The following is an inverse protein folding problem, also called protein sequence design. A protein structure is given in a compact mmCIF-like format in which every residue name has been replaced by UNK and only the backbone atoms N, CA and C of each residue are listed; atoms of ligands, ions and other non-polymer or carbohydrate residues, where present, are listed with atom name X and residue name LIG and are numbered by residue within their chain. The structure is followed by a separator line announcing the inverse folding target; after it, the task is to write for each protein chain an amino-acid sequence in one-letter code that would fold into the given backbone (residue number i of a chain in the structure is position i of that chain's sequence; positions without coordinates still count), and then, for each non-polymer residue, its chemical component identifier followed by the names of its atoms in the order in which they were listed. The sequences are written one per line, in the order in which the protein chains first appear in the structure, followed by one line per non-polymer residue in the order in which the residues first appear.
data_IF_975129267721
#
_entry.id   IF_975129267721
#
_cell.length_a   1.000
_cell.length_b   1.000
_cell.length_c   1.000
_cell.angle_alpha   90.00
_cell.angle_beta   90.00
_cell.angle_gamma   90.00
#
_symmetry.space_group_name_H-M   'P 1'
#
loop_
_entity.id
_entity.type
_entity.pdbx_description
1 polymer ?
#
# COMPACT_ATOMS: atom_id res chain seq x y z
N UNK A 1 5.52 -20.09 -37.41
CA UNK A 1 6.14 -20.35 -38.88
C UNK A 1 7.43 -21.16 -38.80
N UNK A 2 7.93 -20.62 -38.32
CA UNK A 2 9.33 -21.46 -37.88
C UNK A 2 9.31 -22.82 -37.81
N UNK A 3 8.09 -23.35 -36.69
CA UNK A 3 8.42 -24.45 -36.33
C UNK A 3 7.65 -25.59 -38.14
N UNK A 4 6.33 -24.97 -39.11
CA UNK A 4 5.69 -25.08 -40.03
C UNK A 4 7.76 -25.66 -41.29
N UNK A 5 8.22 -25.00 -41.19
CA UNK A 5 9.75 -24.49 -42.19
C UNK A 5 10.20 -25.72 -41.37
N UNK A 6 10.79 -25.70 -40.65
CA UNK A 6 11.66 -26.91 -39.50
C UNK A 6 11.12 -28.55 -39.87
N UNK A 7 9.64 -28.83 -39.85
CA UNK A 7 9.58 -29.89 -40.00
C UNK A 7 9.20 -30.23 -41.41
N UNK A 8 8.56 -29.26 -42.38
CA UNK A 8 8.90 -29.02 -43.61
C UNK A 8 10.59 -29.92 -43.99
N UNK A 9 11.24 -29.24 -44.09
CA UNK A 9 12.85 -29.82 -43.69
C UNK A 9 13.13 -30.91 -43.40
N UNK A 10 12.58 -31.47 -42.54
CA UNK A 10 12.62 -33.05 -41.95
C UNK A 10 11.93 -33.86 -42.44
N UNK A 11 10.66 -33.49 -43.79
CA UNK A 11 9.69 -34.58 -43.68
C UNK A 11 9.61 -34.22 -45.05
N UNK A 12 9.10 -33.03 -46.03
CA UNK A 12 8.92 -32.91 -46.90
C UNK A 12 10.23 -32.91 -47.91
N UNK A 13 11.34 -32.83 -47.43
CA UNK A 13 13.00 -32.13 -48.17
C UNK A 13 12.80 -33.49 -48.44
N UNK A 14 13.04 -34.45 -47.43
CA UNK A 14 13.32 -36.16 -47.93
C UNK A 14 12.49 -36.71 -48.73
N UNK A 15 11.09 -36.60 -48.97
CA UNK A 15 10.06 -37.31 -49.29
C UNK A 15 10.63 -36.57 -51.08
N UNK A 16 10.68 -35.38 -51.12
CA UNK A 16 11.12 -34.79 -52.65
C UNK A 16 12.19 -35.48 -53.14
N UNK A 17 13.61 -35.37 -52.28
CA UNK A 17 14.92 -36.11 -53.04
C UNK A 17 14.51 -37.39 -53.23
N UNK A 18 13.86 -38.16 -52.09
CA UNK A 18 13.35 -39.41 -52.94
C UNK A 18 12.66 -40.04 -54.03
N UNK A 19 11.63 -38.68 -54.26
CA UNK A 19 10.93 -38.63 -55.70
C UNK A 19 11.68 -38.50 -56.87
N UNK A 20 12.73 -37.26 -56.24
CA UNK A 20 13.90 -36.83 -57.03
C UNK A 20 14.95 -37.79 -57.95
N UNK A 21 15.22 -38.37 -56.97
CA UNK A 21 17.19 -39.39 -57.06
C UNK A 21 16.25 -40.59 -57.28
N UNK A 22 15.42 -40.84 -56.15
CA UNK A 22 14.83 -42.74 -56.83
C UNK A 22 13.72 -42.94 -58.06
N UNK A 23 12.91 -41.70 -58.35
CA UNK A 23 11.99 -42.03 -59.26
C UNK A 23 11.95 -41.18 -60.70
N UNK A 24 13.16 -40.38 -60.07
CA UNK A 24 13.93 -38.95 -61.26
C UNK A 24 12.57 -38.30 -61.99
N UNK A 25 11.46 -38.11 -60.66
CA UNK A 25 10.41 -36.51 -60.72
C UNK A 25 11.21 -35.30 -60.36
N UNK A 26 10.98 -34.50 -60.95
CA UNK A 26 11.44 -33.01 -61.31
C UNK A 26 10.28 -32.16 -60.80
N UNK A 27 10.48 -31.04 -60.28
CA UNK A 27 9.45 -29.73 -59.98
C UNK A 27 8.96 -29.39 -61.59
N UNK A 28 8.38 -28.49 -61.92
CA UNK A 28 7.98 -27.67 -62.81
C UNK A 28 7.57 -28.88 -63.73
N UNK A 29 8.09 -30.11 -63.65
CA UNK A 29 7.12 -31.27 -64.53
C UNK A 29 6.89 -31.97 -64.75
N UNK A 30 6.84 -33.16 -64.06
CA UNK A 30 5.88 -33.87 -63.19
C UNK A 30 5.33 -33.94 -61.87
N UNK A 31 5.81 -33.10 -60.92
CA UNK A 31 5.52 -32.28 -59.63
C UNK A 31 5.17 -30.79 -59.83
N UNK A 32 3.64 -30.86 -60.87
CA UNK A 32 3.13 -29.51 -60.65
C UNK A 32 2.12 -28.96 -59.45
N UNK A 33 1.73 -28.08 -59.44
CA UNK A 33 1.20 -27.27 -58.00
C UNK A 33 0.19 -27.80 -57.93
N UNK A 34 -0.79 -28.92 -59.15
CA UNK A 34 -1.66 -30.15 -59.10
C UNK A 34 -1.58 -31.18 -58.44
N UNK A 35 -0.04 -31.63 -59.01
CA UNK A 35 0.42 -33.23 -58.56
C UNK A 35 1.11 -33.10 -56.89
N UNK A 36 1.43 -31.88 -56.52
CA UNK A 36 2.02 -31.58 -55.65
C UNK A 36 1.61 -32.37 -54.04
N UNK A 37 0.42 -32.27 -54.10
CA UNK A 37 -0.06 -32.87 -53.01
C UNK A 37 -0.43 -34.11 -53.51
N UNK A 38 -0.47 -34.79 -53.83
CA UNK A 38 -0.37 -36.18 -54.40
C UNK A 38 1.03 -36.91 -54.41
N UNK A 39 1.67 -36.47 -54.89
CA UNK A 39 2.72 -36.97 -54.87
C UNK A 39 4.04 -36.62 -53.81
N UNK A 40 3.92 -35.54 -52.98
CA UNK A 40 4.55 -35.26 -51.91
C UNK A 40 3.42 -35.75 -50.74
N UNK A 41 2.30 -36.42 -51.21
CA UNK A 41 1.27 -36.68 -49.63
C UNK A 41 1.73 -37.19 -48.07
N UNK A 42 2.64 -38.09 -48.52
CA UNK A 42 3.08 -38.74 -47.46
C UNK A 42 4.33 -37.93 -46.42
N UNK A 43 5.19 -36.88 -47.51
CA UNK A 43 5.71 -36.11 -46.92
C UNK A 43 4.92 -34.75 -46.02
N UNK A 44 3.87 -34.09 -46.64
CA UNK A 44 3.35 -33.43 -46.49
C UNK A 44 2.40 -33.18 -44.94
N UNK A 45 1.77 -35.08 -45.11
CA UNK A 45 0.63 -35.64 -44.01
C UNK A 45 1.54 -35.21 -42.55
N UNK A 46 2.77 -36.10 -43.26
CA UNK A 46 4.14 -35.95 -41.94
C UNK A 46 4.06 -34.76 -41.15
N UNK A 47 4.41 -34.30 -42.27
CA UNK A 47 5.20 -32.59 -41.93
C UNK A 47 3.50 -32.08 -40.94
N UNK A 48 2.43 -31.69 -41.21
CA UNK A 48 1.24 -31.48 -40.99
C UNK A 48 1.32 -32.28 -39.02
N UNK A 49 1.69 -33.19 -38.88
CA UNK A 49 1.29 -33.89 -37.53
C UNK A 49 2.38 -33.96 -37.28
N UNK A 50 3.98 -33.56 -37.30
CA UNK A 50 4.81 -33.31 -36.62
C UNK A 50 4.88 -31.98 -36.14
N UNK A 51 3.99 -31.30 -37.21
CA UNK A 51 3.63 -29.49 -36.92
C UNK A 51 2.73 -29.54 -35.47
N UNK A 52 1.66 -30.14 -35.86
CA UNK A 52 0.94 -29.79 -34.53
C UNK A 52 0.91 -30.66 -33.34
N UNK A 53 2.29 -31.69 -32.94
CA UNK A 53 2.43 -32.07 -32.07
C UNK A 53 3.52 -31.47 -31.30
N UNK A 54 4.66 -31.14 -32.09
CA UNK A 54 5.55 -29.99 -31.82
C UNK A 54 5.13 -28.68 -31.04
N UNK A 55 3.91 -28.41 -31.89
CA UNK A 55 3.48 -27.03 -30.96
C UNK A 55 1.91 -27.55 -29.98
N UNK A 56 1.91 -28.39 -30.18
CA UNK A 56 1.30 -28.95 -29.06
C UNK A 56 2.41 -29.19 -27.85
N UNK A 57 3.26 -29.87 -27.91
CA UNK A 57 4.17 -29.99 -26.80
C UNK A 57 4.80 -28.88 -26.48
N UNK A 58 5.65 -27.86 -27.26
CA UNK A 58 5.98 -26.24 -26.97
C UNK A 58 4.75 -25.97 -25.93
N UNK A 59 3.67 -25.39 -26.41
CA UNK A 59 2.57 -24.77 -25.13
C UNK A 59 1.98 -25.86 -24.28
N UNK A 60 2.05 -26.51 -24.41
CA UNK A 60 1.79 -27.69 -22.93
C UNK A 60 2.65 -27.13 -22.39
N UNK A 61 4.21 -27.97 -22.01
CA UNK A 61 5.03 -27.51 -21.35
C UNK A 61 6.31 -26.27 -21.17
N UNK A 62 5.82 -25.53 -22.33
CA UNK A 62 6.74 -24.46 -22.11
C UNK A 62 5.98 -23.15 -22.63
N UNK A 63 5.07 -22.57 -21.45
CA UNK A 63 3.91 -21.83 -21.59
C UNK A 63 4.46 -20.12 -22.40
N UNK A 64 3.43 -19.76 -22.79
CA UNK A 64 4.01 -18.31 -23.46
C UNK A 64 2.64 -17.50 -23.40
N UNK A 65 3.25 -16.07 -23.43
CA UNK A 65 2.33 -14.72 -23.26
C UNK A 65 2.70 -13.61 -23.93
N UNK A 66 1.75 -13.45 -24.76
CA UNK A 66 1.68 -11.73 -25.14
C UNK A 66 0.89 -11.51 -24.53
N UNK A 67 0.55 -11.32 -23.19
CA UNK A 67 -0.69 -10.31 -22.37
C UNK A 67 0.42 -10.55 -21.10
N UNK A 68 1.61 -10.06 -21.29
CA UNK A 68 2.63 -9.57 -19.93
C UNK A 68 2.72 -7.53 -20.00
N UNK A 69 3.28 -7.25 -18.79
CA UNK A 69 3.26 -5.94 -18.71
C UNK A 69 4.10 -5.39 -17.53
N UNK A 70 4.85 -4.80 -17.54
CA UNK A 70 5.89 -4.40 -16.57
C UNK A 70 5.06 -3.40 -15.52
N UNK A 71 5.12 -4.27 -14.08
CA UNK A 71 3.90 -3.51 -13.46
C UNK A 71 4.67 -2.73 -12.69
N UNK A 72 3.87 -1.91 -11.96
CA UNK A 72 4.03 -0.49 -11.37
C UNK A 72 3.25 -0.31 -10.79
N UNK A 73 3.19 0.33 -9.16
CA UNK A 73 2.84 0.52 -7.98
C UNK A 73 2.54 2.48 -7.98
N UNK A 74 1.20 2.32 -8.44
CA UNK A 74 0.68 3.57 -8.11
C UNK A 74 -0.24 4.29 -6.58
N UNK A 75 0.11 5.24 -6.06
CA UNK A 75 -0.23 6.02 -4.78
C UNK A 75 -2.10 6.60 -5.17
N UNK A 76 -2.84 6.85 -5.31
CA UNK A 76 -3.93 7.22 -5.29
C UNK A 76 -3.19 9.34 -3.99
N UNK A 77 -3.53 10.10 -4.73
CA UNK A 77 -3.49 11.43 -4.10
C UNK A 77 -4.88 11.64 -3.75
N UNK A 78 -5.48 10.89 -1.95
CA UNK A 78 -6.13 11.57 -1.58
C UNK A 78 -6.52 12.80 -0.65
N UNK A 79 -7.65 13.39 -0.27
CA UNK A 79 -7.71 14.68 0.90
C UNK A 79 -7.60 13.67 2.18
N UNK A 80 -7.12 13.87 3.72
CA UNK A 80 -7.96 13.05 4.61
C UNK A 80 -9.57 13.54 4.93
N UNK A 81 -9.42 15.22 4.54
CA UNK A 81 -10.49 15.84 5.05
C UNK A 81 -11.46 16.41 3.97
N UNK A 82 -12.57 16.75 4.07
CA UNK A 82 -13.47 17.71 3.19
C UNK A 82 -13.03 18.72 3.40
N UNK A 83 -12.63 19.77 1.94
CA UNK A 83 -12.34 21.19 2.16
C UNK A 83 -12.41 21.76 0.96
N UNK A 84 -12.03 22.85 0.52
CA UNK A 84 -12.28 23.53 -0.91
C UNK A 84 -10.54 23.86 -0.71
N UNK A 85 -10.01 23.84 -2.29
CA UNK A 85 -8.63 23.66 -2.26
C UNK A 85 -8.36 25.03 -2.27
N UNK A 86 -7.27 26.01 -1.54
CA UNK A 86 -6.92 27.04 -1.34
C UNK A 86 -5.42 27.22 -1.90
N UNK A 87 -4.95 25.98 -2.34
CA UNK A 87 -3.54 26.50 -2.64
C UNK A 87 -3.42 25.31 -3.38
N UNK A 88 -2.13 25.09 -4.29
CA UNK A 88 -1.86 23.72 -5.13
C UNK A 88 -0.11 24.47 -5.82
N UNK A 89 0.70 23.58 -4.66
CA UNK A 89 2.07 23.71 -4.77
C UNK A 89 3.03 22.54 -6.11
N UNK A 90 2.30 21.49 -6.97
CA UNK A 90 2.62 21.13 -7.75
C UNK A 90 2.63 21.62 -9.19
N UNK A 91 3.63 21.95 -9.85
CA UNK A 91 3.67 23.13 -11.19
C UNK A 91 2.75 21.95 -12.06
N UNK A 92 1.86 22.09 -12.71
CA UNK A 92 1.22 21.44 -14.31
C UNK A 92 0.64 20.17 -13.51
N UNK A 93 0.06 19.06 -14.85
CA UNK A 93 -0.47 18.10 -14.69
C UNK A 93 0.44 16.54 -14.23
N UNK A 94 1.63 17.12 -14.44
CA UNK A 94 2.89 15.94 -13.56
C UNK A 94 4.01 17.03 -13.12
N UNK A 95 4.83 16.38 -12.19
CA UNK A 95 5.74 16.68 -11.57
C UNK A 95 6.31 15.88 -10.82
N UNK A 96 7.66 15.98 -10.66
CA UNK A 96 9.05 15.84 -9.34
C UNK A 96 8.63 15.92 -7.93
N UNK A 97 8.07 14.30 -7.42
CA UNK A 97 7.52 15.52 -5.73
C UNK A 97 8.83 14.78 -4.45
N UNK A 98 9.46 15.32 -3.43
CA UNK A 98 9.99 14.41 -2.37
C UNK A 98 9.00 14.34 -1.44
N UNK A 99 9.13 13.17 -0.75
CA UNK A 99 8.80 12.73 0.87
C UNK A 99 8.35 14.09 1.40
N UNK A 100 7.43 14.27 1.92
CA UNK A 100 6.94 15.18 3.13
C UNK A 100 6.70 16.91 2.34
N UNK A 101 6.93 16.94 1.31
CA UNK A 101 6.74 18.29 0.50
C UNK A 101 5.20 18.27 0.41
N UNK A 102 4.81 19.28 0.25
CA UNK A 102 3.21 19.52 0.27
C UNK A 102 2.51 19.43 -1.50
N UNK A 103 1.81 19.39 -1.51
CA UNK A 103 0.91 18.76 -3.20
C UNK A 103 0.03 20.11 -3.20
N UNK A 104 -0.91 20.18 -1.80
CA UNK A 104 -2.28 20.86 -2.48
C UNK A 104 -2.36 21.66 -0.80
N UNK A 105 -3.23 22.58 -0.66
CA UNK A 105 -3.91 22.84 0.48
C UNK A 105 -5.17 23.17 0.63
N UNK A 106 -6.18 22.86 1.33
CA UNK A 106 -7.26 22.88 1.91
C UNK A 106 -7.48 24.50 2.46
N UNK A 107 -8.67 24.90 2.49
CA UNK A 107 -8.91 26.02 3.16
C UNK A 107 -8.75 25.25 4.92
N UNK A 108 -8.08 26.24 5.60
CA UNK A 108 -7.95 26.00 6.98
C UNK A 108 -8.27 26.65 8.09
N UNK A 109 -9.08 27.72 7.64
CA UNK A 109 -9.56 28.89 8.44
C UNK A 109 -10.84 28.53 9.45
N UNK A 110 -11.02 27.72 9.73
CA UNK A 110 -11.81 26.69 10.89
C UNK A 110 -11.37 26.19 11.31
N UNK A 111 -10.11 24.93 11.00
CA UNK A 111 -8.79 24.65 12.25
C UNK A 111 -8.14 25.74 12.49
N UNK A 112 -7.75 26.65 11.96
CA UNK A 112 -7.22 27.58 12.60
C UNK A 112 -7.74 28.44 13.60
N UNK A 113 -8.83 28.62 13.73
CA UNK A 113 -9.98 29.19 14.53
C UNK A 113 -9.95 28.28 15.71
N UNK A 114 -10.54 26.64 15.41
CA UNK A 114 -10.17 25.85 16.51
C UNK A 114 -8.73 25.83 17.42
N UNK A 115 -7.49 25.85 17.34
CA UNK A 115 -6.65 25.64 17.26
C UNK A 115 -6.34 26.91 18.30
N UNK A 116 -6.27 28.52 17.78
CA UNK A 116 -6.50 29.66 18.44
C UNK A 116 -7.64 29.54 19.80
N UNK A 117 -8.49 28.56 19.70
CA UNK A 117 -9.35 28.88 20.76
C UNK A 117 -8.67 28.17 21.85
N UNK A 118 -8.57 27.00 21.31
CA UNK A 118 -7.83 26.00 22.21
C UNK A 118 -6.60 26.77 22.88
N UNK A 119 -6.04 27.09 22.01
CA UNK A 119 -4.67 28.05 23.07
C UNK A 119 -5.05 29.20 24.14
N UNK A 120 -6.71 29.51 23.57
CA UNK A 120 -7.13 30.63 24.77
C UNK A 120 -7.66 30.06 25.92
N UNK A 121 -7.99 28.83 25.49
CA UNK A 121 -8.70 27.89 26.99
C UNK A 121 -7.31 27.62 27.86
N UNK A 122 -5.91 27.37 27.66
CA UNK A 122 -4.71 27.01 27.82
C UNK A 122 -4.53 28.19 28.71
N UNK A 123 -4.60 29.25 28.42
CA UNK A 123 -4.36 30.72 28.73
C UNK A 123 -5.44 31.29 29.84
N UNK A 124 -6.77 30.83 29.78
CA UNK A 124 -7.34 30.87 30.73
C UNK A 124 -7.54 30.03 31.79
N UNK A 125 -6.97 28.93 31.94
CA UNK A 125 -6.65 28.15 32.70
C UNK A 125 -5.48 27.93 33.74
N UNK A 126 -4.30 28.75 33.07
CA UNK A 126 -3.04 29.30 33.94
C UNK A 126 -3.21 30.25 34.46
N UNK A 127 -4.41 31.66 34.15
CA UNK A 127 -4.88 32.58 34.89
C UNK A 127 -5.58 32.41 35.88
N UNK A 128 -6.32 31.01 36.19
CA UNK A 128 -7.18 30.79 37.09
C UNK A 128 -6.04 29.98 38.00
N UNK A 129 -4.92 29.47 37.69
CA UNK A 129 -4.17 28.91 38.38
C UNK A 129 -3.55 29.59 39.23
N UNK A 130 -3.15 31.07 38.30
CA UNK A 130 -2.92 32.33 39.56
C UNK A 130 -3.54 32.87 40.36
N UNK A 131 -4.73 32.41 39.85
CA UNK A 131 -5.54 33.19 40.86
C UNK A 131 -5.84 32.06 42.06
N UNK A 132 -5.88 31.25 42.05
CA UNK A 132 -5.86 30.23 43.18
C UNK A 132 -4.83 29.84 43.88
N UNK A 133 -3.76 30.46 43.31
CA UNK A 133 -2.44 30.68 44.50
C UNK A 133 -3.21 31.89 45.53
N UNK A 134 -3.64 32.66 44.94
CA UNK A 134 -3.86 34.22 45.95
C UNK A 134 -5.25 33.19 47.25
N UNK A 135 -5.95 32.53 46.40
CA UNK A 135 -6.91 32.08 47.30
C UNK A 135 -6.02 31.56 48.92
N UNK A 136 -5.26 30.57 48.19
CA UNK A 136 -4.33 29.64 49.18
C UNK A 136 -4.14 30.95 50.21
N UNK A 137 -3.12 32.25 49.80
CA UNK A 137 -2.98 33.12 50.28
C UNK A 137 -3.93 33.94 51.46
N UNK A 138 -4.87 34.29 50.74
CA UNK A 138 -5.92 34.87 51.91
C UNK A 138 -6.77 33.57 52.68
N UNK A 139 -6.82 32.33 52.37
CA UNK A 139 -7.20 31.28 52.98
C UNK A 139 -6.19 30.84 54.36
N UNK A 140 -5.00 31.32 54.11
CA UNK A 140 -4.26 31.29 55.07
C UNK A 140 -4.21 32.47 56.20
N UNK A 141 -4.23 33.48 55.56
CA UNK A 141 -4.78 34.89 56.40
C UNK A 141 -5.34 34.69 57.14
N UNK A 142 -6.87 33.82 56.59
CA UNK A 142 -7.88 33.69 57.83
C UNK A 142 -7.71 32.15 58.78
N UNK A 143 -6.68 31.34 58.48
CA UNK A 143 -6.05 30.65 59.88
C UNK A 143 -5.10 31.15 60.81
N UNK A 144 -4.39 32.57 60.49
CA UNK A 144 -3.89 33.12 61.38
C UNK A 144 -4.75 33.97 62.31
N UNK A 145 -5.99 34.30 61.45
CA UNK A 145 -7.30 35.49 62.22
C UNK A 145 -7.84 34.57 62.93
N UNK A 146 -8.17 33.36 62.87
CA UNK A 146 -8.80 32.52 63.87
C UNK A 146 -8.09 31.51 64.60
N UNK A 147 -6.82 31.61 64.78
CA UNK A 147 -5.97 31.06 65.54
C UNK A 147 -5.35 32.10 66.68
N UNK A 148 -5.55 33.41 66.63
CA UNK A 148 -5.38 34.37 67.33
C UNK A 148 -6.68 34.88 68.15
N UNK A 149 -7.81 35.02 67.60
CA UNK A 149 -8.96 34.73 68.26
C UNK A 149 -9.39 33.51 69.19
N UNK A 150 -8.74 32.01 68.98
CA UNK A 150 -8.79 31.32 69.86
C UNK A 150 -7.63 30.97 71.00
N UNK A 151 -6.63 31.84 70.62
CA UNK A 151 -5.32 32.02 71.81
C UNK A 151 -6.01 32.88 72.86
N UNK A 152 -6.72 34.22 71.94
CA UNK A 152 -7.23 35.09 73.19
C UNK A 152 -8.45 34.61 73.86
N UNK A 153 -9.22 33.62 73.30
CA UNK A 153 -10.23 32.83 74.16
C UNK A 153 -9.93 32.23 75.12
N UNK A 154 -8.87 31.17 74.42
CA UNK A 154 -8.22 30.32 76.03
C UNK A 154 -7.55 31.14 77.16
N UNK A 155 -6.51 32.42 76.70
CA UNK A 155 -6.20 33.08 77.71
C UNK A 155 -7.42 33.78 78.20
N UNK A 156 -8.46 34.08 78.29
CA UNK A 156 -9.18 34.55 78.68
C UNK A 156 -10.05 33.37 79.87
N UNK A 157 -10.29 32.30 78.99
CA UNK A 157 -10.67 31.34 79.92
C UNK A 157 -9.79 30.72 81.14
N UNK A 158 -8.81 30.86 80.81
CA UNK A 158 -7.24 30.47 81.72
C UNK A 158 -7.38 31.43 83.09
N UNK A 159 -7.72 32.80 82.17
CA UNK A 159 -7.27 33.76 83.35
C UNK A 159 -8.50 33.73 84.68
N UNK A 160 -9.54 33.74 84.01
CA UNK A 160 -11.05 33.62 84.64
C UNK A 160 -10.79 32.35 85.64
N UNK A 161 -10.48 31.14 85.41
CA UNK A 161 -10.20 29.95 85.54
C UNK A 161 -9.39 29.97 87.05
N UNK A 162 -8.41 30.38 86.83
CA UNK A 162 -7.49 30.63 87.78
C UNK A 162 -7.51 31.73 88.80
N UNK A 163 -8.49 32.71 88.28
CA UNK A 163 -9.26 33.70 89.65
C UNK A 163 -9.82 32.83 90.21
N UNK A 164 -10.97 32.20 89.80
CA UNK A 164 -11.72 30.94 90.18
C UNK A 164 -11.26 30.40 91.02
N UNK A 165 -10.22 29.84 91.06
CA UNK A 165 -9.00 28.34 92.11
C UNK A 165 -8.46 29.49 92.93
N UNK A 166 -8.17 30.78 92.73
CA UNK A 166 -7.96 31.31 94.22
C UNK A 166 -8.85 31.85 95.10
N UNK A 167 -10.29 32.12 94.11
CA UNK A 167 -11.46 32.98 95.05
C UNK A 167 -12.89 32.07 94.49
N UNK A 168 -13.60 31.59 94.59
CA UNK A 168 -14.76 31.28 94.00
C UNK A 168 -15.69 31.37 93.95
N UNK A 169 -15.98 32.72 94.57
CA UNK A 169 -16.70 33.79 94.89
C UNK A 169 -16.78 35.31 93.55
N UNK A 170 -15.43 34.88 93.08
CA UNK A 170 -15.34 36.42 92.31
C UNK A 170 -15.31 36.27 91.02
N UNK A 171 -15.82 35.15 90.29
CA UNK A 171 -16.45 34.39 88.97
C UNK A 171 -17.27 33.83 89.24
N UNK A 172 -18.57 33.71 88.45
CA UNK A 172 -19.35 32.81 88.58
C UNK A 172 -19.15 32.04 87.62
N UNK A 173 -19.65 30.36 88.01
CA UNK A 173 -19.30 29.19 86.99
C UNK A 173 -19.81 28.92 85.76
N UNK A 174 -21.14 29.36 85.49
CA UNK A 174 -22.01 30.39 84.31
C UNK A 174 -20.54 30.81 82.97
N UNK A 175 -19.57 31.71 83.77
CA UNK A 175 -18.81 32.37 83.17
C UNK A 175 -17.94 31.77 82.47
N UNK A 176 -17.64 30.84 83.96
CA UNK A 176 -16.45 29.53 82.51
C UNK A 176 -16.77 28.76 81.98
N UNK A 177 -18.27 28.07 81.88
CA UNK A 177 -18.65 27.07 81.08
C UNK A 177 -19.03 28.19 79.58
N UNK A 178 -19.52 29.58 79.53
CA UNK A 178 -19.61 30.01 78.71
C UNK A 178 -18.60 30.63 77.64
N UNK A 179 -17.48 30.33 78.28
CA UNK A 179 -16.19 30.81 78.01
C UNK A 179 -15.59 29.19 77.70
N UNK A 180 -15.80 28.48 77.88
CA UNK A 180 -15.65 26.66 77.68
C UNK A 180 -16.64 26.93 75.69
N UNK A 181 -17.53 27.15 75.90
CA UNK A 181 -18.15 26.89 74.60
C UNK A 181 -17.97 28.20 73.77
N UNK A 182 -17.05 29.35 73.98
CA UNK A 182 -16.98 30.13 73.30
C UNK A 182 -15.04 29.59 72.59
N UNK A 183 -14.78 28.80 73.21
CA UNK A 183 -13.30 28.31 73.40
C UNK A 183 -13.55 27.34 72.17
N UNK A 184 -14.44 26.44 72.67
CA UNK A 184 -14.81 24.99 71.40
C UNK A 184 -15.36 25.66 69.63
N UNK A 185 -16.01 26.60 70.14
CA UNK A 185 -16.77 27.43 69.02
C UNK A 185 -15.57 28.33 68.26
N UNK A 186 -14.36 28.69 69.00
CA UNK A 186 -13.53 29.41 67.65
C UNK A 186 -12.70 28.20 67.16
N UNK A 187 -12.11 27.12 67.93
CA UNK A 187 -11.64 25.46 67.36
C UNK A 187 -12.23 25.67 65.97
N UNK A 188 -13.05 25.30 66.37
CA UNK A 188 -14.71 24.95 64.77
C UNK A 188 -13.94 25.89 63.77
N UNK A 189 -14.10 26.94 64.26
CA UNK A 189 -13.34 28.16 63.40
C UNK A 189 -12.23 28.00 62.47
N UNK A 190 -11.33 27.40 63.46
CA UNK A 190 -9.91 26.88 62.43
C UNK A 190 -9.73 26.01 61.91
N UNK A 191 -10.52 24.62 62.26
CA UNK A 191 -10.62 23.89 61.62
C UNK A 191 -11.60 23.85 60.58
N UNK A 192 -12.89 25.01 59.98
CA UNK A 192 -13.17 25.61 59.04
C UNK A 192 -12.47 26.40 58.13
N UNK A 193 -11.80 26.96 58.40
CA UNK A 193 -10.25 27.81 57.96
C UNK A 193 -9.30 26.98 57.06
N UNK A 194 -8.98 25.93 58.20
CA UNK A 194 -7.90 24.74 57.77
C UNK A 194 -8.31 24.19 56.57
N UNK A 195 -9.85 23.72 56.40
CA UNK A 195 -10.54 22.97 55.53
C UNK A 195 -10.94 23.65 54.14
N UNK A 196 -11.21 25.22 54.39
CA UNK A 196 -11.21 26.20 52.97
C UNK A 196 -9.70 26.14 52.70
N UNK A 197 -8.37 26.22 53.19
CA UNK A 197 -7.32 25.98 52.78
C UNK A 197 -6.68 25.12 52.10
N UNK A 198 -7.35 23.67 52.41
CA UNK A 198 -6.84 22.46 51.91
C UNK A 198 -7.53 22.18 50.55
N UNK A 199 -8.87 23.03 50.65
CA UNK A 199 -9.83 22.62 49.11
C UNK A 199 -9.45 23.87 47.98
N UNK A 200 -8.50 25.25 48.77
CA UNK A 200 -7.83 25.75 47.38
C UNK A 200 -6.00 25.03 46.99
N UNK A 201 -5.59 24.40 47.71
CA UNK A 201 -4.48 23.70 48.02
C UNK A 201 -4.84 22.33 46.57
N UNK A 202 -6.15 21.80 46.90
CA UNK A 202 -6.75 20.82 46.25
C UNK A 202 -6.99 20.82 44.73
N UNK A 203 -7.25 22.19 44.68
CA UNK A 203 -7.78 22.83 43.33
C UNK A 203 -6.46 23.38 42.58
N UNK A 204 -5.58 23.85 43.21
CA UNK A 204 -3.94 23.72 42.63
C UNK A 204 -3.09 22.44 42.27
N UNK A 205 -3.52 22.00 43.00
CA UNK A 205 -2.56 20.29 43.11
C UNK A 205 -3.27 19.69 42.02
N UNK A 206 -4.67 19.51 41.90
CA UNK A 206 -5.56 18.39 41.51
C UNK A 206 -6.00 18.84 40.16
N UNK A 207 -6.98 19.50 40.21
CA UNK A 207 -8.26 20.40 39.37
C UNK A 207 -7.69 21.19 38.49
N UNK A 208 -6.85 21.94 39.01
CA UNK A 208 -6.62 23.40 37.76
C UNK A 208 -5.10 22.12 36.98
N UNK A 209 -4.50 21.28 37.06
CA UNK A 209 -3.58 20.77 36.33
C UNK A 209 -4.23 19.80 35.22
N UNK A 210 -5.55 18.94 35.98
CA UNK A 210 -6.33 18.03 35.70
C UNK A 210 -6.87 18.55 33.63
N UNK A 211 -7.31 20.17 34.82
CA UNK A 211 -8.15 21.16 32.91
C UNK A 211 -7.10 21.71 32.22
N UNK A 212 -5.87 21.85 32.69
CA UNK A 212 -4.94 22.01 31.95
C UNK A 212 -4.63 21.14 30.75
N UNK A 213 -4.36 19.60 31.63
CA UNK A 213 -4.00 18.65 30.26
C UNK A 213 -5.18 18.58 29.29
N UNK A 214 -6.30 18.40 30.03
CA UNK A 214 -7.43 18.45 29.18
C UNK A 214 -7.47 19.36 28.04
N UNK A 215 -7.13 20.59 27.84
CA UNK A 215 -6.97 21.99 26.90
C UNK A 215 -5.92 21.93 26.21
N UNK A 216 -5.08 20.96 26.71
CA UNK A 216 -3.58 21.00 26.08
C UNK A 216 -3.76 19.77 24.84
N UNK A 217 -4.34 18.60 25.44
CA UNK A 217 -5.13 17.32 24.46
C UNK A 217 -6.34 17.85 23.58
N UNK A 218 -6.97 19.21 24.09
CA UNK A 218 -7.58 19.56 22.82
C UNK A 218 -7.23 20.35 21.60
N UNK A 219 -5.82 21.57 22.36
CA UNK A 219 -5.34 21.73 21.28
C UNK A 219 -4.26 20.91 20.30
N UNK A 220 -3.73 19.92 21.14
CA UNK A 220 -2.88 19.01 20.04
C UNK A 220 -4.03 18.36 19.21
N UNK A 221 -4.91 18.11 19.44
CA UNK A 221 -6.05 17.35 18.46
C UNK A 221 -5.91 18.74 17.21
N UNK A 222 -6.42 19.87 17.47
CA UNK A 222 -6.80 20.69 17.04
C UNK A 222 -5.71 21.16 15.76
N UNK A 223 -4.56 20.77 16.07
CA UNK A 223 -3.09 21.22 15.32
C UNK A 223 -2.82 19.94 14.25
N UNK A 224 -3.44 18.77 15.06
CA UNK A 224 -3.66 17.58 14.19
C UNK A 224 -4.81 17.67 12.52
N UNK A 225 -5.40 18.24 13.47
CA UNK A 225 -6.46 18.80 11.96
C UNK A 225 -6.15 19.68 11.02
N UNK A 226 -5.35 20.94 11.63
CA UNK A 226 -4.92 21.82 10.55
C UNK A 226 -4.10 20.87 10.00
N UNK A 227 -2.71 20.41 10.30
CA UNK A 227 -1.90 19.60 9.73
C UNK A 227 -2.27 18.65 8.52
N UNK A 228 -3.94 17.85 8.66
CA UNK A 228 -4.61 17.18 8.04
C UNK A 228 -5.20 18.34 6.61
N UNK A 229 -5.18 19.74 6.93
CA UNK A 229 -5.36 20.35 5.50
C UNK A 229 -3.92 20.58 4.75
N UNK A 230 -3.30 19.93 4.95
CA UNK A 230 -2.22 20.15 3.50
C UNK A 230 -1.64 19.04 3.05
N UNK A 231 -2.05 18.51 2.10
CA UNK A 231 -2.08 16.88 1.53
C UNK A 231 -0.25 17.30 1.35
N UNK A 232 0.37 15.79 1.57
CA UNK A 232 1.64 15.84 1.51
C UNK A 232 2.31 14.62 0.72
N UNK A 233 3.14 14.53 0.26
CA UNK A 233 4.15 13.50 -1.03
C UNK A 233 3.93 12.30 0.83
N UNK A 234 3.75 10.63 0.25
CA UNK A 234 4.32 9.95 1.61
C UNK A 234 5.41 9.49 1.14
N UNK A 235 5.75 9.65 -0.05
CA UNK A 235 7.10 8.70 -0.58
C UNK A 235 7.65 9.88 -1.61
N UNK A 236 9.18 9.70 -2.32
CA UNK A 236 9.66 10.43 -3.29
C UNK A 236 8.90 9.47 -4.57
N UNK A 237 8.65 10.42 -5.85
CA UNK A 237 7.84 10.01 -6.76
C UNK A 237 7.37 11.48 -7.90
N UNK A 238 7.17 10.65 -8.98
CA UNK A 238 5.98 11.45 -9.49
C UNK A 238 4.91 11.41 -9.47
N UNK A 239 4.09 12.62 -9.29
CA UNK A 239 2.83 13.47 -9.33
C UNK A 239 2.20 13.18 -10.70
N UNK A 240 1.32 12.28 -11.18
CA UNK A 240 0.61 12.18 -12.17
C UNK A 240 -0.63 12.44 -12.52
N UNK A 241 -1.20 13.25 -13.33
CA UNK A 241 -2.40 13.38 -13.53
C UNK A 241 -3.40 14.11 -12.79
N UNK A 242 -2.71 15.16 -12.17
CA UNK A 242 -3.18 16.34 -11.23
C UNK A 242 -4.18 16.83 -12.10
N UNK A 243 -5.38 16.92 -11.52
CA UNK A 243 -6.66 17.80 -11.92
C UNK A 243 -7.40 18.56 -10.78
N UNK A 244 -7.16 19.12 -10.00
CA UNK A 244 -7.55 19.79 -9.16
C UNK A 244 -6.94 21.29 -9.42
N UNK A 245 -8.06 22.27 -9.27
CA UNK A 245 -7.74 23.58 -9.32
C UNK A 245 -8.12 24.29 -7.86
N UNK A 246 -7.67 25.31 -7.55
CA UNK A 246 -8.07 25.97 -6.37
C UNK A 246 -9.09 26.90 -6.77
N UNK A 247 -10.26 26.55 -5.46
CA UNK A 247 -11.53 26.45 -5.37
C UNK A 247 -12.62 25.39 -5.70
N UNK A 248 -11.78 24.25 -6.22
CA UNK A 248 -12.21 22.53 -5.85
C UNK A 248 -12.78 22.77 -4.59
N UNK A 249 -14.19 21.89 -4.67
CA UNK A 249 -14.33 21.21 -3.18
C UNK A 249 -13.46 19.79 -3.23
N UNK A 250 -13.32 19.11 -2.47
CA UNK A 250 -12.61 17.62 -2.20
C UNK A 250 -13.50 16.73 -1.02
N UNK A 251 -13.11 15.53 -1.41
CA UNK A 251 -13.34 14.72 -0.04
C UNK A 251 -12.79 13.36 -0.46
N UNK A 252 -12.33 12.58 0.65
CA UNK A 252 -12.37 11.58 0.62
C UNK A 252 -12.51 10.30 0.30
N UNK A 253 -13.95 10.52 -0.17
CA UNK A 253 -14.89 9.75 -0.35
C UNK A 253 -14.80 9.47 -2.17
N UNK A 254 -14.50 11.12 -2.69
CA UNK A 254 -14.19 11.20 -4.28
C UNK A 254 -13.01 10.56 -4.92
N UNK A 255 -13.18 10.84 -6.22
CA UNK A 255 -12.09 10.54 -7.28
C UNK A 255 -10.63 11.10 -6.57
N UNK A 256 -9.44 10.39 -6.40
CA UNK A 256 -8.13 11.08 -6.48
C UNK A 256 -8.05 12.74 -7.37
N UNK A 257 -7.18 13.56 -6.22
CA UNK A 257 -6.78 14.56 -7.12
C UNK A 257 -5.62 14.50 -8.15
N UNK A 258 -5.00 12.87 -8.25
CA UNK A 258 -3.81 12.44 -8.77
C UNK A 258 -3.50 10.93 -8.54
N UNK A 259 -2.32 10.94 -9.16
CA UNK A 259 -1.67 9.54 -8.79
C UNK A 259 -0.30 9.81 -8.33
N UNK A 260 0.31 9.77 -7.68
CA UNK A 260 1.81 9.17 -7.06
C UNK A 260 2.59 8.14 -7.37
N UNK A 261 3.41 7.79 -8.57
CA UNK A 261 4.25 6.83 -8.50
C UNK A 261 5.54 7.22 -8.01
N UNK A 262 5.53 6.27 -6.64
CA UNK A 262 6.83 6.05 -6.51
C UNK A 262 8.16 6.03 -7.18
N UNK A 263 9.20 6.35 -6.47
CA UNK A 263 10.41 6.66 -7.55
C UNK A 263 10.90 4.87 -7.20
N UNK A 264 11.19 4.40 -8.27
CA UNK A 264 11.55 2.71 -8.55
C UNK A 264 10.39 2.01 -8.11
N UNK A 265 9.24 2.54 -8.48
CA UNK A 265 7.91 1.84 -8.64
C UNK A 265 8.06 1.00 -10.06
N UNK A 266 7.69 -0.49 -10.13
CA UNK A 266 7.80 -0.81 -11.18
C UNK A 266 9.32 -1.59 -11.19
N UNK A 267 10.03 -1.18 -10.64
CA UNK A 267 11.21 -1.94 -10.90
C UNK A 267 11.75 -3.46 -11.13
N UNK A 268 11.71 -3.88 -11.64
CA UNK A 268 12.10 -5.63 -11.78
C UNK A 268 10.81 -6.46 -11.57
N UNK A 269 9.50 -6.20 -12.03
CA UNK A 269 8.23 -7.36 -12.23
C UNK A 269 7.97 -6.94 -13.09
N UNK A 270 7.54 -8.20 -13.78
CA UNK A 270 6.67 -8.19 -15.07
C UNK A 270 5.31 -8.92 -14.25
N UNK A 271 4.14 -8.33 -14.55
CA UNK A 271 3.29 -9.09 -14.32
C UNK A 271 2.66 -9.81 -15.87
N UNK A 272 2.13 -11.11 -15.63
CA UNK A 272 2.18 -11.84 -17.19
C UNK A 272 0.95 -12.81 -16.69
N UNK A 273 -0.48 -12.87 -18.03
CA UNK A 273 -1.57 -13.54 -17.35
C UNK A 273 -1.15 -14.75 -18.91
N UNK A 274 -0.89 -16.08 -18.26
CA UNK A 274 -0.54 -16.93 -19.20
C UNK A 274 -2.35 -17.99 -18.96
N UNK A 275 -2.90 -18.64 -20.14
CA UNK A 275 -3.51 -19.75 -20.38
C UNK A 275 -4.11 -20.62 -19.19
N UNK A 276 -5.40 -21.09 -18.98
CA UNK A 276 -5.60 -21.99 -17.69
C UNK A 276 -5.20 -23.43 -18.46
N UNK A 277 -4.40 -23.72 -19.64
CA UNK A 277 -3.88 -25.26 -19.68
C UNK A 277 -2.62 -25.12 -19.26
N UNK A 278 -1.98 -24.04 -19.91
CA UNK A 278 -0.38 -23.63 -19.86
C UNK A 278 -0.24 -23.24 -18.11
N UNK A 279 -1.09 -22.74 -17.42
CA UNK A 279 -1.26 -22.82 -15.90
C UNK A 279 -0.76 -23.82 -15.17
N UNK A 280 -0.95 -25.19 -15.49
CA UNK A 280 -0.94 -26.77 -15.08
C UNK A 280 0.68 -26.98 -14.47
N UNK A 281 1.32 -26.61 -15.63
CA UNK A 281 3.24 -26.97 -15.65
C UNK A 281 3.61 -25.48 -14.34
N UNK A 282 3.12 -24.28 -14.82
CA UNK A 282 3.63 -22.95 -14.02
C UNK A 282 4.06 -23.23 -12.91
N UNK A 283 5.04 -23.16 -12.46
CA UNK A 283 5.76 -23.17 -10.63
C UNK A 283 6.38 -22.05 -10.46
N UNK A 284 7.01 -21.36 -9.14
CA UNK A 284 7.24 -20.98 -8.49
C UNK A 284 9.10 -21.07 -9.18
N UNK A 285 9.75 -20.29 -9.28
CA UNK A 285 11.38 -20.89 -9.84
C UNK A 285 11.39 -21.15 -11.14
N UNK A 286 10.80 -21.19 -11.91
CA UNK A 286 10.66 -21.69 -13.13
C UNK A 286 11.56 -20.33 -13.80
N UNK A 287 12.61 -21.20 -14.50
CA UNK A 287 13.00 -19.97 -15.94
C UNK A 287 12.23 -19.48 -16.28
N UNK A 288 12.71 -18.06 -17.07
CA UNK A 288 11.76 -17.35 -17.74
C UNK A 288 12.32 -16.20 -18.43
N UNK A 289 11.81 -16.30 -19.96
CA UNK A 289 12.80 -15.32 -20.69
C UNK A 289 11.44 -13.98 -21.07
N UNK A 290 11.79 -12.65 -21.08
CA UNK A 290 10.47 -11.99 -21.66
C UNK A 290 11.59 -10.51 -22.61
N UNK A 291 10.89 -10.09 -23.63
CA UNK A 291 10.92 -8.89 -24.43
C UNK A 291 9.93 -7.97 -24.25
N UNK A 292 10.24 -6.82 -24.00
CA UNK A 292 9.58 -5.40 -23.83
C UNK A 292 9.16 -4.83 -24.83
N UNK A 293 8.37 -4.21 -25.63
CA UNK A 293 8.44 -2.97 -26.59
C UNK A 293 8.91 -1.89 -25.91
N UNK A 294 9.01 -1.08 -25.11
CA UNK A 294 10.23 -0.28 -24.55
C UNK A 294 11.79 -0.41 -24.61
N UNK A 295 12.08 -1.73 -24.19
CA UNK A 295 13.37 -2.10 -24.57
C UNK A 295 13.46 -3.45 -25.98
N UNK A 296 13.37 -2.52 -26.79
CA UNK A 296 13.68 -3.95 -28.19
C UNK A 296 14.84 -4.00 -28.49
N UNK A 297 14.63 -5.40 -29.06
CA UNK A 297 15.60 -6.48 -29.76
C UNK A 297 16.37 -6.81 -28.26
N UNK A 298 15.94 -6.81 -27.26
CA UNK A 298 16.28 -7.39 -25.61
C UNK A 298 15.72 -8.30 -25.42
N UNK A 299 16.26 -9.62 -24.84
CA UNK A 299 15.66 -10.73 -24.15
C UNK A 299 16.05 -10.46 -22.47
N UNK A 300 15.35 -10.85 -21.79
CA UNK A 300 15.52 -10.16 -20.38
C UNK A 300 15.68 -11.78 -19.62
N UNK A 301 16.62 -12.45 -19.35
CA UNK A 301 16.65 -13.50 -18.60
C UNK A 301 15.65 -13.42 -17.10
N UNK A 302 14.21 -14.20 -16.60
CA UNK A 302 14.07 -13.80 -15.45
C UNK A 302 13.18 -14.96 -14.84
N UNK A 303 12.92 -14.98 -13.66
CA UNK A 303 12.44 -15.86 -13.12
C UNK A 303 10.70 -16.05 -12.22
N UNK A 304 10.58 -17.20 -12.27
CA UNK A 304 8.78 -16.95 -11.98
C UNK A 304 8.89 -16.69 -10.00
N UNK A 305 8.14 -15.97 -9.86
CA UNK A 305 8.30 -15.31 -8.16
C UNK A 305 6.53 -15.13 -7.85
N UNK A 306 5.92 -15.60 -8.49
CA UNK A 306 4.40 -15.77 -7.80
C UNK A 306 3.67 -16.52 -8.80
N UNK A 307 2.87 -17.34 -8.81
CA UNK A 307 1.75 -17.84 -9.76
C UNK A 307 0.05 -17.76 -8.70
N UNK A 308 -0.74 -17.43 -9.68
CA UNK A 308 -1.58 -17.08 -8.67
C UNK A 308 -2.54 -18.67 -8.55
N UNK A 309 -3.40 -19.17 -7.49
CA UNK A 309 -4.05 -20.23 -7.46
C UNK A 309 -5.41 -20.09 -7.99
N UNK A 310 -5.86 -18.96 -8.32
CA UNK A 310 -7.22 -18.58 -8.97
C UNK A 310 -7.86 -18.16 -10.17
N UNK A 311 -8.26 -18.14 -10.76
CA UNK A 311 -8.97 -17.22 -11.97
C UNK A 311 -9.80 -16.37 -11.51
N UNK A 312 -9.24 -14.66 -11.48
CA UNK A 312 -9.94 -13.82 -11.33
C UNK A 312 -11.23 -13.82 -12.41
N UNK A 313 -11.73 -14.35 -13.14
CA UNK A 313 -12.91 -14.71 -14.01
C UNK A 313 -13.95 -15.26 -13.48
N UNK A 314 -13.60 -16.17 -12.40
CA UNK A 314 -14.55 -16.96 -11.71
C UNK A 314 -15.25 -16.37 -9.88
N UNK A 315 -14.29 -15.28 -9.99
CA UNK A 315 -14.98 -14.51 -8.91
C UNK A 315 -16.31 -13.84 -8.25
N UNK A 316 -16.80 -14.66 -7.60
CA UNK A 316 -18.48 -13.91 -7.48
C UNK A 316 -18.45 -11.87 -7.08
N UNK A 317 -18.84 -11.74 -7.64
CA UNK A 317 -18.81 -10.03 -7.58
C UNK A 317 -20.64 -9.98 -6.70
N UNK A 318 -20.56 -9.89 -5.04
CA UNK A 318 -21.66 -9.17 -4.69
C UNK A 318 -21.54 -7.33 -5.28
N UNK A 319 -22.52 -7.25 -6.58
CA UNK A 319 -22.99 -6.00 -6.60
C UNK A 319 -24.18 -6.08 -7.49
N UNK A 320 -25.16 -4.89 -7.67
CA UNK A 320 -26.57 -4.36 -8.07
C UNK A 320 -26.59 -5.07 -9.24
N UNK A 321 -25.73 -5.42 -10.02
CA UNK A 321 -25.50 -5.80 -11.46
C UNK A 321 -25.81 -6.87 -11.54
N UNK A 322 -26.84 -6.97 -12.84
CA UNK A 322 -26.76 -8.79 -13.50
C UNK A 322 -25.49 -8.76 -13.88
N UNK A 323 -25.07 -9.91 -14.16
CA UNK A 323 -23.88 -10.66 -14.65
C UNK A 323 -23.87 -11.04 -16.46
N UNK A 324 -23.28 -9.95 -17.08
CA UNK A 324 -23.84 -10.38 -18.15
C UNK A 324 -22.91 -11.54 -18.75
N UNK A 325 -24.08 -13.07 -19.24
CA UNK A 325 -23.14 -13.95 -19.45
C UNK A 325 -22.26 -14.50 -21.06
N UNK A 326 -22.18 -12.89 -21.96
CA UNK A 326 -21.11 -12.79 -22.56
C UNK A 326 -19.98 -12.56 -21.42
N UNK A 327 -19.92 -11.59 -20.50
CA UNK A 327 -18.25 -11.87 -19.40
C UNK A 327 -18.04 -12.91 -18.90
N UNK A 328 -19.19 -13.99 -18.33
CA UNK A 328 -18.83 -15.41 -18.11
C UNK A 328 -17.95 -16.13 -18.83
N UNK A 329 -18.57 -15.95 -20.27
CA UNK A 329 -18.02 -17.36 -20.99
C UNK A 329 -16.25 -16.39 -21.59
N UNK A 330 -15.53 -15.24 -21.11
CA UNK A 330 -13.93 -15.09 -21.63
C UNK A 330 -13.39 -15.87 -20.75
N UNK A 331 -12.65 -16.82 -21.21
CA UNK A 331 -11.48 -17.95 -20.44
C UNK A 331 -10.59 -16.86 -20.09
N UNK A 332 -10.81 -16.81 -18.11
CA UNK A 332 -9.63 -16.35 -17.57
C UNK A 332 -8.28 -17.00 -17.76
N UNK A 333 -7.33 -15.87 -17.34
CA UNK A 333 -5.72 -16.27 -17.21
C UNK A 333 -5.44 -16.51 -15.81
N UNK A 334 -4.74 -16.85 -15.61
CA UNK A 334 -3.99 -16.95 -14.20
C UNK A 334 -2.50 -15.84 -14.48
N UNK A 335 -2.61 -15.67 -13.47
CA UNK A 335 -1.30 -14.33 -13.33
C UNK A 335 -0.26 -15.21 -12.48
N UNK A 336 0.84 -14.69 -12.83
CA UNK A 336 1.84 -14.98 -13.34
C UNK A 336 2.80 -13.51 -12.58
N UNK A 337 3.47 -13.66 -11.62
CA UNK A 337 4.72 -12.62 -11.34
C UNK A 337 6.28 -13.26 -11.66
N UNK A 338 6.76 -11.98 -12.70
CA UNK A 338 8.18 -12.78 -13.32
C UNK A 338 9.27 -11.15 -12.22
N UNK A 339 10.59 -12.03 -11.92
CA UNK A 339 11.21 -11.04 -12.00
C UNK A 339 12.63 -11.12 -12.68
N UNK A 340 13.67 -10.15 -12.69
CA UNK A 340 14.76 -10.21 -13.80
C UNK A 340 15.29 -11.20 -12.72
N UNK A 341 16.34 -12.24 -13.74
CA UNK A 341 17.13 -13.02 -13.15
C UNK A 341 18.27 -11.78 -12.36
N UNK A 342 18.63 -10.89 -12.80
CA UNK A 342 19.68 -10.07 -13.07
C UNK A 342 19.24 -8.43 -12.57
N UNK A 343 20.30 -7.85 -11.43
CA UNK A 343 19.57 -6.58 -10.93
C UNK A 343 19.31 -5.89 -12.12
N UNK A 344 20.43 -5.40 -13.02
CA UNK A 344 20.14 -4.15 -14.06
C UNK A 344 19.07 -5.07 -15.30
N UNK A 345 18.33 -6.28 -15.13
CA UNK A 345 18.01 -6.78 -15.95
C UNK A 345 16.72 -5.88 -16.49
N UNK A 346 16.11 -5.33 -16.09
CA UNK A 346 15.20 -4.37 -16.32
C UNK A 346 15.37 -2.78 -16.25
N UNK A 347 16.58 -2.47 -16.40
CA UNK A 347 17.13 -1.13 -16.44
C UNK A 347 16.56 -0.84 -18.40
N UNK A 348 16.08 0.48 -18.32
CA UNK A 348 15.60 1.31 -19.57
C UNK A 348 14.20 0.34 -19.88
N UNK A 349 13.86 -0.22 -19.27
CA UNK A 349 12.15 -0.90 -19.17
C UNK A 349 11.25 0.23 -18.81
N UNK A 350 10.54 0.61 -20.08
CA UNK A 350 9.46 1.63 -18.91
C UNK A 350 8.14 0.86 -18.39
N UNK A 351 8.04 1.54 -16.84
CA UNK A 351 7.36 1.05 -15.96
C UNK A 351 5.94 1.00 -17.50
N UNK A 352 4.64 0.04 -17.08
CA UNK A 352 3.77 0.33 -18.31
C UNK A 352 4.06 -0.29 -19.74
N UNK A 353 4.87 -0.74 -19.78
CA UNK A 353 5.49 -1.28 -21.27
C UNK A 353 4.68 -2.79 -20.98
N UNK A 354 4.28 -2.68 -22.79
CA UNK A 354 3.62 -4.52 -23.07
C UNK A 354 5.10 -4.91 -23.95
N UNK A 355 4.47 -6.74 -22.76
CA UNK A 355 5.91 -7.56 -22.95
C UNK A 355 5.50 -8.98 -23.32
N UNK A 356 6.14 -9.65 -23.82
CA UNK A 356 6.16 -11.09 -24.50
C UNK A 356 7.32 -11.75 -23.32
N UNK A 357 5.86 -13.03 -22.71
CA UNK A 357 7.12 -13.68 -21.34
C UNK A 357 6.60 -15.25 -21.91
N UNK A 358 7.84 -15.72 -21.97
CA UNK A 358 8.07 -17.17 -22.18
C UNK A 358 8.41 -18.26 -20.64
N UNK A 359 7.66 -18.91 -20.46
CA UNK A 359 8.50 -19.63 -18.79
C UNK A 359 8.94 -21.01 -19.58
N UNK A 360 9.75 -22.11 -19.02
CA UNK A 360 10.54 -23.06 -19.43
C UNK A 360 10.36 -24.20 -18.48
N UNK A 361 9.78 -25.34 -18.90
CA UNK A 361 10.10 -26.55 -18.09
C UNK A 361 11.22 -27.12 -17.76
N UNK A 362 12.04 -27.42 -16.88
CA UNK A 362 13.29 -28.08 -16.53
C UNK A 362 13.00 -29.03 -16.49
N UNK A 363 12.92 -30.69 -16.50
CA UNK A 363 13.07 -31.82 -16.12
C UNK A 363 14.63 -32.40 -15.95
N UNK A 364 15.37 -31.76 -15.76
CA UNK A 364 17.08 -32.02 -15.66
C UNK A 364 16.75 -32.94 -14.24
N UNK A 365 16.47 -32.00 -13.31
CA UNK A 365 16.38 -33.09 -11.67
C UNK A 365 15.67 -34.28 -11.66
N UNK A 366 14.75 -34.49 -12.58
CA UNK A 366 13.71 -35.71 -12.20
C UNK A 366 14.33 -36.88 -13.26
N UNK A 367 15.25 -36.39 -14.15
CA UNK A 367 16.36 -37.34 -15.20
C UNK A 367 17.31 -37.36 -14.02
N UNK A 368 18.34 -36.53 -13.34
CA UNK A 368 19.03 -36.92 -12.39
C UNK A 368 18.62 -37.75 -11.20
N UNK A 369 17.85 -37.29 -11.18
CA UNK A 369 17.49 -38.19 -10.05
C UNK A 369 17.39 -40.36 -10.04
N UNK A 370 17.39 -40.43 -11.24
CA UNK A 370 17.54 -42.04 -11.83
C UNK A 370 15.90 -42.57 -11.38
N UNK A 371 15.16 -41.81 -11.17
CA UNK A 371 13.58 -42.19 -10.66
C UNK A 371 12.79 -42.98 -11.44
N UNK A 372 13.57 -42.62 -13.09
CA UNK A 372 12.64 -42.12 -14.09
C UNK A 372 13.21 -43.12 -15.01
N UNK A 373 12.53 -44.51 -15.50
CA UNK A 373 12.72 -45.24 -16.85
C UNK A 373 13.22 -44.60 -17.77
N UNK A 374 14.44 -45.27 -18.65
CA UNK A 374 14.96 -44.81 -19.65
C UNK A 374 13.71 -44.45 -20.46
N UNK A 375 12.86 -44.93 -21.39
CA UNK A 375 11.93 -44.00 -22.48
C UNK A 375 11.05 -42.97 -21.30
N UNK A 376 10.79 -43.06 -20.44
CA UNK A 376 10.13 -41.75 -19.92
C UNK A 376 11.27 -41.06 -19.97
N UNK A 377 12.97 -41.34 -19.71
CA UNK A 377 13.98 -40.15 -19.39
C UNK A 377 14.11 -40.01 -21.16
N UNK A 378 13.89 -40.34 -21.92
CA UNK A 378 14.08 -39.89 -22.96
C UNK A 378 13.33 -38.99 -23.89
N UNK A 379 11.93 -39.33 -23.17
CA UNK A 379 10.52 -38.08 -23.22
C UNK A 379 10.92 -36.93 -23.03
N UNK A 380 11.26 -37.01 -21.51
CA UNK A 380 11.49 -35.79 -20.83
C UNK A 380 12.69 -35.04 -21.94
N UNK A 381 13.40 -35.47 -21.97
CA UNK A 381 14.82 -34.86 -23.05
C UNK A 381 14.28 -34.31 -24.03
N UNK A 382 13.60 -34.91 -24.68
CA UNK A 382 12.30 -34.14 -26.37
C UNK A 382 11.60 -33.24 -25.36
N UNK A 383 11.19 -33.43 -24.23
CA UNK A 383 10.40 -32.13 -23.90
C UNK A 383 11.57 -30.54 -23.63
N UNK A 384 12.45 -31.17 -22.98
CA UNK A 384 13.47 -29.97 -22.28
C UNK A 384 13.93 -29.37 -24.00
N UNK A 385 14.55 -30.43 -24.84
CA UNK A 385 14.67 -29.89 -25.84
C UNK A 385 14.24 -28.63 -26.32
N UNK A 386 12.98 -29.27 -26.69
CA UNK A 386 11.27 -28.17 -27.31
C UNK A 386 11.51 -26.99 -26.76
N UNK A 387 12.14 -27.32 -25.92
CA UNK A 387 12.21 -25.50 -24.55
C UNK A 387 13.50 -24.84 -25.19
N UNK A 388 14.66 -25.14 -26.13
CA UNK A 388 15.44 -24.67 -26.81
C UNK A 388 14.90 -23.92 -27.95
N UNK A 389 14.31 -25.03 -28.59
CA UNK A 389 13.26 -24.09 -29.68
C UNK A 389 12.37 -23.12 -29.67
N UNK A 390 11.84 -23.06 -28.69
CA UNK A 390 10.92 -22.16 -28.16
C UNK A 390 11.71 -20.54 -27.74
N UNK A 391 12.63 -20.89 -26.75
CA UNK A 391 13.41 -19.96 -26.76
C UNK A 391 14.17 -19.18 -28.08
N UNK A 392 14.55 -19.60 -28.89
CA UNK A 392 15.10 -19.53 -30.41
C UNK A 392 13.72 -18.90 -31.08
N UNK A 393 12.57 -18.75 -31.00
CA UNK A 393 11.27 -18.38 -31.23
C UNK A 393 11.27 -16.97 -30.75
N UNK A 394 11.47 -16.84 -28.99
CA UNK A 394 11.45 -15.56 -28.24
C UNK A 394 12.11 -14.65 -29.21
N UNK A 395 13.90 -15.21 -29.08
CA UNK A 395 14.36 -14.28 -29.84
C UNK A 395 14.16 -13.47 -31.18
N UNK A 396 13.87 -14.58 -32.01
CA UNK A 396 13.03 -14.25 -33.49
C UNK A 396 12.23 -13.36 -32.67
N UNK A 397 11.27 -13.60 -32.29
CA UNK A 397 10.31 -12.74 -31.94
C UNK A 397 10.62 -11.06 -31.18
N UNK A 398 11.56 -11.33 -30.38
CA UNK A 398 12.02 -9.68 -30.17
C UNK A 398 13.24 -9.19 -31.15
N UNK A 399 13.31 -9.82 -32.47
CA UNK A 399 13.78 -9.34 -33.70
C UNK A 399 12.91 -8.30 -34.05
N UNK A 400 11.67 -9.28 -34.15
CA UNK A 400 10.29 -8.89 -35.26
C UNK A 400 9.25 -7.81 -34.80
N UNK A 401 9.36 -8.09 -33.34
CA UNK A 401 8.31 -7.46 -32.51
C UNK A 401 8.90 -5.84 -32.93
N UNK A 402 9.27 -5.19 -32.35
CA UNK A 402 9.25 -3.54 -32.88
C UNK A 402 9.40 -3.36 -34.21
N UNK A 403 9.54 -3.79 -35.13
CA UNK A 403 9.42 -3.95 -36.47
C UNK A 403 7.48 -4.28 -36.97
N UNK A 404 7.15 -5.02 -36.41
CA UNK A 404 6.16 -5.45 -36.30
C UNK A 404 4.59 -3.97 -35.57
N UNK A 405 5.31 -3.80 -34.52
CA UNK A 405 4.94 -2.50 -34.06
C UNK A 405 4.26 -1.61 -34.61
N UNK A 406 5.53 -1.07 -35.45
CA UNK A 406 5.97 0.04 -35.98
C UNK A 406 5.44 0.15 -37.46
N UNK A 407 5.40 -0.82 -38.43
CA UNK A 407 4.60 -1.01 -39.71
C UNK A 407 3.40 -1.74 -39.36
N UNK A 408 3.12 -2.32 -39.10
CA UNK A 408 1.87 -2.95 -38.89
C UNK A 408 0.87 -2.34 -38.03
N UNK A 409 1.40 -1.95 -36.72
CA UNK A 409 0.86 -1.68 -35.75
C UNK A 409 0.29 0.39 -35.80
N UNK A 410 0.70 0.55 -36.82
CA UNK A 410 0.76 2.42 -36.74
C UNK A 410 -0.83 2.81 -37.26
N UNK A 411 -2.22 2.29 -36.90
CA UNK A 411 -3.12 2.34 -37.41
C UNK A 411 -4.48 2.02 -36.37
#
# INVERSE_FOLDING_TARGET
MLELLLCSLLTILPDYLYRRYGQGKRIGKEITLFSVWFELRWGIITCLMLTIGLITVIFYNHPSTTNATAFFRTIPILPETNGRVAEIYVEGVSGRIKQGAPIFRLDNSRQEAAAETARRRIAEVDAAMVAARTDVAAAEGRIIEARSAYQQAVDELETKQEIYRRNPGAVATRDIERLQVTVQGRQGAIDAATAAKEQAETRISTLLPAEKASAEAALAQAQVDLDKTVIRAGVDGHVEQFTLRVGDVVNPLMRPAGVLIPEGAGRGRLQAGFGQIEAQVMKVGMVAEATCASKPWTVIPMVVTGVQDFIAAGQLRSGEQLLDPQQVVRPGTILVYLEPLYEDGFDGVTPGSSCIANAYTSNHDRIASGEVGTLKGLALHGVDAVGLVHAMILRIQALVYPIQTLVLGGH
#
